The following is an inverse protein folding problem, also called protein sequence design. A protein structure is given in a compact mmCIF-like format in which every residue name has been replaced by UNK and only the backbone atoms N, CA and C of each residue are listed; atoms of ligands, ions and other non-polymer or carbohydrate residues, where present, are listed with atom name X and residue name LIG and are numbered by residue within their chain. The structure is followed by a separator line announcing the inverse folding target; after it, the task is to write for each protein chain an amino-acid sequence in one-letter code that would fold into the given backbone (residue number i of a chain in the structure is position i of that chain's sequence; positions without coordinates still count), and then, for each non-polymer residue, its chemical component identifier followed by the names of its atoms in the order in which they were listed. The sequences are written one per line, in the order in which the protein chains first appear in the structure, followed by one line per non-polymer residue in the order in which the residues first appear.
data_IF_494878073344
#
_entry.id   IF_494878073344
#
_cell.length_a   1.000
_cell.length_b   1.000
_cell.length_c   1.000
_cell.angle_alpha   90.00
_cell.angle_beta   90.00
_cell.angle_gamma   90.00
#
_symmetry.space_group_name_H-M   'P 1'
#
loop_
_entity.id
_entity.type
_entity.pdbx_description
1 polymer ?
#
# COMPACT_ATOMS: atom_id res chain seq x y z
N UNK A 1 -9.04 7.29 -15.76
CA UNK A 1 -8.55 6.25 -15.48
C UNK A 1 -8.56 5.88 -14.21
N UNK A 2 -9.09 4.88 -13.53
CA UNK A 2 -8.69 4.34 -12.20
C UNK A 2 -7.94 4.07 -11.47
N UNK A 3 -6.62 4.63 -11.20
CA UNK A 3 -5.14 3.82 -10.52
C UNK A 3 -5.58 2.90 -9.50
N UNK A 4 -4.86 1.93 -9.49
CA UNK A 4 -5.23 0.78 -8.40
C UNK A 4 -3.28 0.57 -8.12
N UNK A 5 -3.22 0.09 -6.36
CA UNK A 5 -2.83 0.15 -5.52
C UNK A 5 -2.18 -0.58 -4.43
N UNK A 6 -1.55 -1.36 -3.78
CA UNK A 6 -1.12 -2.14 -2.20
C UNK A 6 0.02 -1.32 -2.22
N UNK A 7 0.45 -1.98 -0.96
CA UNK A 7 1.57 -1.20 0.05
C UNK A 7 2.32 -2.46 0.72
N UNK A 8 3.43 -3.26 0.10
CA UNK A 8 3.81 -3.86 0.37
C UNK A 8 4.82 -3.07 1.90
N UNK A 9 4.39 -3.04 3.06
CA UNK A 9 4.13 -2.42 3.94
C UNK A 9 5.80 -2.47 4.84
N UNK A 10 6.85 -2.24 4.83
CA UNK A 10 8.05 -3.05 5.82
C UNK A 10 8.72 -1.76 6.80
N UNK A 11 9.03 -2.20 7.86
CA UNK A 11 9.22 -1.20 9.06
C UNK A 11 11.06 -1.07 9.63
N UNK A 12 11.28 -0.42 9.97
CA UNK A 12 12.81 -0.13 10.43
C UNK A 12 13.20 -1.19 11.79
N UNK A 13 13.48 -2.04 11.69
CA UNK A 13 13.66 -3.41 12.51
C UNK A 13 15.20 -3.10 13.09
N UNK A 14 15.86 -2.02 12.33
CA UNK A 14 17.58 -2.11 12.82
C UNK A 14 17.17 -0.61 13.97
N UNK A 15 16.26 -0.16 13.66
CA UNK A 15 16.32 1.01 14.61
C UNK A 15 14.88 1.33 15.78
N UNK A 16 14.23 0.49 15.88
CA UNK A 16 12.95 -0.02 16.50
C UNK A 16 12.82 -1.43 16.79
N UNK A 17 11.78 -1.30 18.20
CA UNK A 17 11.58 -2.95 18.58
C UNK A 17 10.81 -3.30 18.00
N UNK A 18 9.79 -2.50 17.08
CA UNK A 18 8.15 -2.94 16.57
C UNK A 18 7.80 -2.08 15.92
N UNK A 19 6.80 -2.72 15.06
CA UNK A 19 6.22 -1.72 13.72
C UNK A 19 5.04 -0.68 15.03
N UNK A 20 4.52 -0.76 16.01
CA UNK A 20 3.82 -0.36 16.73
C UNK A 20 4.86 1.18 17.02
N UNK A 21 6.02 1.09 17.80
CA UNK A 21 6.54 2.23 17.60
C UNK A 21 7.53 2.68 16.17
N UNK A 22 7.89 2.43 15.32
CA UNK A 22 8.08 2.75 14.11
C UNK A 22 6.82 3.29 13.04
N UNK A 23 6.19 3.25 13.63
CA UNK A 23 4.87 3.63 12.57
C UNK A 23 4.75 5.64 12.56
N UNK A 24 4.79 5.71 13.48
CA UNK A 24 5.14 7.27 13.89
C UNK A 24 6.20 7.90 13.37
N UNK A 25 7.60 7.43 13.49
CA UNK A 25 8.84 8.22 13.01
C UNK A 25 9.08 8.43 11.92
N UNK A 26 10.02 8.97 11.41
CA UNK A 26 9.67 9.93 9.87
C UNK A 26 10.73 8.74 8.72
N UNK A 27 11.47 7.98 9.59
CA UNK A 27 12.39 7.19 8.80
C UNK A 27 11.40 5.27 9.49
N UNK A 28 10.52 5.59 9.94
CA UNK A 28 10.05 4.20 10.67
C UNK A 28 9.17 3.37 9.23
N UNK A 29 9.43 3.59 8.43
CA UNK A 29 8.76 2.64 7.50
C UNK A 29 8.68 2.65 5.94
N UNK A 30 9.25 1.59 4.82
CA UNK A 30 9.18 1.83 3.54
C UNK A 30 8.00 1.04 3.18
N UNK A 31 7.76 1.56 2.01
CA UNK A 31 6.05 1.19 1.45
C UNK A 31 6.61 0.94 -0.15
N UNK A 32 6.59 0.09 -0.87
CA UNK A 32 6.32 -0.28 -2.05
C UNK A 32 5.29 -0.92 -2.79
N UNK A 33 4.47 -0.16 -3.60
CA UNK A 33 3.46 0.04 -4.30
C UNK A 33 2.81 -0.91 -5.55
N UNK A 34 1.66 -1.79 -5.05
CA UNK A 34 1.09 -3.25 -6.04
C UNK A 34 -0.08 -3.25 -6.24
N UNK A 35 -0.32 -4.62 -5.77
CA UNK A 35 -2.52 -3.79 -5.69
C UNK A 35 -2.81 -5.32 -4.17
N UNK A 36 -3.47 -5.57 -3.59
CA UNK A 36 -4.70 -5.90 -1.79
C UNK A 36 -4.26 -5.22 -0.56
N UNK A 37 -5.36 -5.40 0.09
CA UNK A 37 -5.52 -5.36 1.73
C UNK A 37 -6.80 -6.04 2.22
N UNK A 38 -6.68 -6.86 3.46
CA UNK A 38 -7.01 -8.19 3.96
C UNK A 38 -7.76 -8.18 5.48
N UNK A 39 -7.93 -9.47 5.92
CA UNK A 39 -7.91 -9.54 7.12
C UNK A 39 -7.14 -11.32 7.49
N UNK A 40 -6.90 -10.97 8.64
CA UNK A 40 -6.11 -12.24 9.00
C UNK A 40 -6.92 -13.66 8.99
N UNK A 41 -6.56 -14.69 8.20
CA UNK A 41 -6.58 -15.46 8.07
C UNK A 41 -5.01 -16.45 8.10
N UNK A 42 -4.92 -17.86 8.70
CA UNK A 42 -3.56 -18.17 8.44
C UNK A 42 -3.34 -18.49 6.66
N UNK A 43 -2.34 -17.29 6.38
CA UNK A 43 -1.85 -17.60 5.00
C UNK A 43 -0.56 -17.32 4.93
N UNK A 44 0.13 -18.94 5.06
CA UNK A 44 1.67 -19.32 4.95
C UNK A 44 1.96 -19.42 3.09
N UNK A 45 2.84 -19.74 3.32
CA UNK A 45 3.46 -19.99 1.85
C UNK A 45 3.39 -19.37 0.83
N UNK A 46 3.81 -18.23 1.22
CA UNK A 46 3.58 -16.62 0.10
C UNK A 46 4.69 -16.20 0.11
N UNK A 47 4.94 -15.68 -1.12
CA UNK A 47 6.44 -14.43 -0.83
C UNK A 47 5.41 -13.74 -1.63
N UNK A 48 5.29 -12.55 -1.50
CA UNK A 48 5.11 -11.20 -2.01
C UNK A 48 5.96 -10.54 -3.04
N UNK A 49 6.94 -10.86 -3.27
CA UNK A 49 7.80 -10.78 -3.85
C UNK A 49 7.32 -10.95 -5.73
N UNK A 50 6.68 -11.97 -5.87
CA UNK A 50 6.38 -12.67 -6.92
C UNK A 50 4.79 -11.63 -7.45
N UNK A 51 5.09 -10.83 -6.76
CA UNK A 51 3.75 -9.66 -7.02
C UNK A 51 4.89 -8.33 -8.04
N UNK A 52 6.21 -8.58 -7.89
CA UNK A 52 6.70 -7.29 -7.93
C UNK A 52 6.55 -7.28 -9.93
N UNK A 53 6.46 -5.94 -10.60
CA UNK A 53 7.08 -6.00 -11.85
C UNK A 53 8.39 -6.69 -11.91
N UNK A 54 8.64 -6.60 -13.45
CA UNK A 54 10.42 -6.88 -13.85
C UNK A 54 11.05 -6.03 -13.66
N UNK A 55 11.21 -4.51 -13.67
CA UNK A 55 11.76 -3.76 -13.86
C UNK A 55 11.33 -2.92 -12.18
N UNK A 56 12.37 -2.94 -11.09
CA UNK A 56 12.28 -2.39 -10.21
C UNK A 56 12.73 -1.23 -10.03
N UNK A 57 12.75 -0.47 -11.56
CA UNK A 57 13.15 0.75 -11.61
C UNK A 57 11.67 1.72 -10.67
N UNK A 58 12.06 2.68 -10.05
CA UNK A 58 11.07 3.37 -9.19
C UNK A 58 11.43 4.75 -8.75
N UNK A 59 10.49 5.50 -8.42
CA UNK A 59 10.27 6.61 -7.75
C UNK A 59 10.28 6.68 -6.68
N UNK A 60 10.64 7.87 -5.70
CA UNK A 60 10.72 7.42 -4.25
C UNK A 60 10.52 9.21 -3.59
N UNK A 61 9.91 9.28 -3.20
CA UNK A 61 9.95 10.79 -1.77
C UNK A 61 9.26 10.25 -0.31
N UNK A 62 9.61 10.95 0.75
CA UNK A 62 8.84 10.99 1.87
C UNK A 62 7.51 11.25 1.59
N UNK A 63 6.72 10.68 2.42
CA UNK A 63 5.63 10.70 3.06
C UNK A 63 4.49 10.23 3.85
N UNK A 64 3.41 10.06 3.66
CA UNK A 64 2.07 9.80 4.68
C UNK A 64 2.00 8.75 4.36
N UNK A 65 1.07 7.67 5.41
CA UNK A 65 -0.12 6.58 5.41
C UNK A 65 -1.48 7.52 4.47
N UNK A 66 -2.11 6.76 3.74
CA UNK A 66 -3.11 6.70 2.81
C UNK A 66 -4.57 6.87 3.50
N UNK A 67 -4.37 6.35 4.60
CA UNK A 67 -5.30 6.45 5.14
C UNK A 67 -5.25 6.82 6.85
N UNK A 68 -6.32 7.24 7.42
CA UNK A 68 -5.65 7.58 9.37
C UNK A 68 -5.62 6.66 10.00
N UNK A 69 -3.87 7.23 10.72
CA UNK A 69 -3.78 8.13 11.32
C UNK A 69 -3.15 8.99 10.39
N UNK A 70 -3.18 8.61 9.21
CA UNK A 70 -2.30 9.64 8.18
C UNK A 70 -0.58 10.00 8.81
N UNK A 71 0.38 9.39 9.58
CA UNK A 71 1.41 9.94 9.82
C UNK A 71 2.33 9.76 8.58
N UNK A 72 3.22 11.03 8.41
CA UNK A 72 4.12 10.75 7.73
C UNK A 72 5.65 10.39 7.74
N UNK A 73 5.51 9.00 8.44
CA UNK A 73 6.10 8.37 8.38
C UNK A 73 7.05 7.40 7.52
N UNK A 74 6.38 6.96 5.99
CA UNK A 74 6.73 6.79 4.93
C UNK A 74 7.35 7.20 4.21
N UNK A 75 8.77 6.31 3.95
CA UNK A 75 9.56 6.49 2.20
C UNK A 75 8.64 5.82 1.62
N UNK A 76 8.27 6.68 0.55
CA UNK A 76 7.88 5.91 -0.50
C UNK A 76 8.76 5.25 -1.37
N UNK A 77 8.22 4.03 -2.15
CA UNK A 77 9.31 3.21 -3.55
C UNK A 77 7.84 2.55 -4.46
N UNK A 78 7.83 3.58 -5.88
CA UNK A 78 7.16 3.72 -6.62
C UNK A 78 7.01 2.83 -7.82
N UNK A 79 7.10 1.52 -8.26
CA UNK A 79 7.79 1.06 -9.31
C UNK A 79 7.30 1.94 -10.72
N UNK A 80 7.74 1.94 -11.81
CA UNK A 80 7.72 2.43 -12.83
C UNK A 80 7.04 1.66 -14.14
N UNK A 81 7.48 0.36 -13.99
CA UNK A 81 6.25 -0.66 -14.36
C UNK A 81 5.20 -0.97 -13.66
N UNK A 82 4.05 -1.26 -14.21
CA UNK A 82 2.95 -1.44 -13.56
C UNK A 82 2.93 -3.27 -13.26
N UNK A 83 2.14 -4.00 -12.61
CA UNK A 83 1.41 -5.31 -12.71
C UNK A 83 -0.29 -5.45 -13.37
N UNK A 84 -0.19 -6.19 -13.96
CA UNK A 84 -1.92 -6.33 -14.61
C UNK A 84 -2.75 -7.00 -13.69
N UNK A 85 -4.18 -6.58 -13.57
CA UNK A 85 -5.32 -7.15 -12.61
C UNK A 85 -6.40 -6.66 -13.73
N UNK A 86 -7.35 -8.43 -13.69
CA UNK A 86 -8.36 -8.67 -14.68
C UNK A 86 -9.06 -7.63 -14.30
N UNK A 87 -10.34 -7.22 -15.13
CA UNK A 87 -11.90 -6.90 -14.42
C UNK A 87 -12.41 -7.87 -13.44
N UNK A 88 -12.24 -9.08 -13.54
CA UNK A 88 -13.15 -10.32 -12.79
C UNK A 88 -12.72 -10.21 -11.00
N UNK A 89 -11.25 -9.97 -11.48
CA UNK A 89 -10.12 -9.93 -10.13
C UNK A 89 -10.67 -8.87 -9.44
N UNK A 90 -10.55 -8.02 -10.00
CA UNK A 90 -10.77 -6.25 -9.90
C UNK A 90 -12.49 -6.37 -8.98
N UNK A 91 -13.39 -7.24 -9.62
CA UNK A 91 -14.85 -7.54 -8.97
C UNK A 91 -14.54 -8.39 -7.73
N UNK A 92 -13.92 -9.34 -7.55
CA UNK A 92 -13.60 -9.61 -6.37
C UNK A 92 -13.39 -9.33 -5.23
N UNK A 93 -12.54 -7.46 -5.53
CA UNK A 93 -12.46 -6.81 -4.53
C UNK A 93 -13.34 -6.10 -3.74
N UNK A 94 -14.06 -5.79 -4.92
CA UNK A 94 -15.12 -4.91 -4.70
C UNK A 94 -16.28 -5.52 -4.05
N UNK A 95 -16.38 -6.99 -4.19
CA UNK A 95 -17.16 -7.98 -3.70
C UNK A 95 -17.16 -8.34 -2.22
N UNK A 96 -15.99 -7.48 -1.54
CA UNK A 96 -15.94 -7.84 0.06
C UNK A 96 -16.42 -6.81 0.76
N UNK A 97 -17.00 -7.30 2.04
CA UNK A 97 -17.72 -6.35 2.60
C UNK A 97 -17.13 -5.65 3.45
N UNK A 98 -17.42 -4.43 3.82
CA UNK A 98 -17.23 -3.96 5.08
C UNK A 98 -17.94 -4.33 6.23
N UNK A 99 -19.05 -3.85 6.68
CA UNK A 99 -20.02 -4.70 7.37
C UNK A 99 -19.21 -5.90 8.45
N UNK A 100 -19.92 -5.92 9.41
CA UNK A 100 -20.14 -6.84 10.30
C UNK A 100 -20.62 -8.09 10.04
N UNK A 101 -20.74 -9.50 10.55
CA UNK A 101 -21.56 -10.67 9.96
C UNK A 101 -22.50 -10.10 10.95
N UNK A 102 -23.95 -11.10 10.06
CA UNK A 102 -25.21 -10.10 10.89
C UNK A 102 -25.96 -9.23 9.51
N UNK A 103 -24.75 -8.06 9.82
CA UNK A 103 -25.11 -6.78 9.48
C UNK A 103 -26.03 -6.95 7.95
N UNK A 104 -26.58 -5.84 7.37
CA UNK A 104 -27.24 -5.55 5.54
C UNK A 104 -25.35 -5.26 4.84
N UNK A 105 -25.08 -6.29 3.91
CA UNK A 105 -24.31 -6.86 3.10
C UNK A 105 -23.72 -4.93 2.13
N UNK A 106 -22.32 -4.20 3.19
CA UNK A 106 -22.05 -3.16 1.90
C UNK A 106 -20.91 -3.46 1.35
N UNK A 107 -20.59 -3.60 -0.14
CA UNK A 107 -19.76 -3.81 -0.31
C UNK A 107 -18.47 -2.80 -0.78
N UNK A 108 -17.00 -3.03 -0.56
CA UNK A 108 -16.21 -2.11 -0.97
C UNK A 108 -16.25 -1.56 -1.84
N UNK A 109 -16.93 -0.60 -2.84
CA UNK A 109 -16.76 -0.60 -4.43
C UNK A 109 -15.31 0.60 -4.00
N UNK A 110 -14.65 1.10 -3.19
CA UNK A 110 -13.36 2.14 -3.57
C UNK A 110 -12.96 2.17 -2.14
N UNK A 111 -11.51 2.65 -2.10
CA UNK A 111 -10.65 2.79 -1.19
C UNK A 111 -9.75 3.56 -1.24
N UNK A 112 -9.72 4.37 -2.48
CA UNK A 112 -8.65 5.17 -2.70
C UNK A 112 -8.76 6.80 -2.17
N UNK A 113 -7.15 6.96 -1.29
CA UNK A 113 -7.22 8.65 -1.15
C UNK A 113 -6.81 8.79 -2.64
N UNK A 114 -7.21 10.48 -2.95
CA UNK A 114 -7.05 11.38 -3.77
C UNK A 114 -5.27 11.75 -3.73
N UNK A 115 -4.53 12.31 -4.75
CA UNK A 115 -3.62 12.81 -4.67
C UNK A 115 -3.25 13.85 -3.76
N UNK A 116 -2.07 14.34 -2.76
CA UNK A 116 -1.89 15.21 -2.71
C UNK A 116 -1.39 16.44 -2.69
N UNK A 117 -1.15 17.45 -2.69
CA UNK A 117 -0.35 18.65 -3.35
C UNK A 117 1.37 17.95 -2.66
N UNK A 118 1.76 18.39 -3.17
CA UNK A 118 3.80 18.09 -3.20
C UNK A 118 4.08 18.80 -1.89
N UNK A 119 3.83 20.36 -1.97
CA UNK A 119 3.99 21.33 -0.68
C UNK A 119 5.85 21.16 -1.02
N UNK A 120 6.52 21.40 -2.08
CA UNK A 120 7.61 21.43 -2.36
C UNK A 120 8.69 20.05 -2.35
N UNK A 121 7.85 18.85 -1.79
CA UNK A 121 8.68 17.92 -1.71
C UNK A 121 9.56 17.31 -3.24
N UNK A 122 10.45 16.72 -3.16
CA UNK A 122 11.28 16.38 -4.11
C UNK A 122 10.80 15.02 -4.61
N UNK A 123 10.38 14.54 -6.04
CA UNK A 123 10.13 12.93 -5.99
C UNK A 123 11.56 12.77 -6.84
N UNK A 124 12.72 11.83 -6.49
CA UNK A 124 13.63 11.33 -7.48
C UNK A 124 13.43 9.75 -7.91
N UNK A 125 14.14 9.54 -8.87
CA UNK A 125 14.22 8.59 -9.70
C UNK A 125 15.37 7.45 -10.02
N UNK A 126 15.19 6.06 -9.81
CA UNK A 126 16.23 5.45 -10.06
C UNK A 126 17.30 5.80 -11.39
N UNK A 127 16.43 5.86 -12.57
CA UNK A 127 16.69 5.84 -13.61
C UNK A 127 17.03 7.25 -14.53
#
# INVERSE_FOLDING_TARGET
MMTKMLHIVHWNSAKYSSFAEAVSKADGLAVIGVLMKGKQAPFTNFDPSTLLPSSLDFWTYSGSLTHPPLYESITWIICKESISVSSEQLAQFRSLLSNVEGDNPVPIQRNNRPTQPLKGRTVRASF
#
